data_IF_054103765558
#
_entry.id   IF_054103765558
#
_cell.length_a   1.000
_cell.length_b   1.000
_cell.length_c   1.000
_cell.angle_alpha   90.00
_cell.angle_beta   90.00
_cell.angle_gamma   90.00
#
_symmetry.space_group_name_H-M   'P 1'
#
loop_
_entity.id
_entity.type
_entity.pdbx_description
1 polymer ?
#
# COMPACT_ATOMS: atom_id res chain seq x y z
N UNK A 1 -42.89 13.05 -22.33
CA UNK A 1 -42.69 14.06 -21.31
C UNK A 1 -43.17 14.12 -19.82
N UNK A 2 -44.29 13.09 -19.66
CA UNK A 2 -44.41 12.46 -18.14
C UNK A 2 -43.63 11.59 -17.39
N UNK A 3 -43.26 11.06 -17.91
CA UNK A 3 -41.58 10.32 -17.60
C UNK A 3 -40.66 11.16 -17.21
N UNK A 4 -40.11 11.85 -17.99
CA UNK A 4 -39.25 12.78 -17.69
C UNK A 4 -39.37 14.14 -16.57
N UNK A 5 -40.72 14.54 -16.52
CA UNK A 5 -40.69 15.20 -15.40
C UNK A 5 -40.60 14.19 -13.85
N UNK A 6 -41.52 13.22 -13.86
CA UNK A 6 -41.27 12.76 -12.59
C UNK A 6 -39.48 12.36 -12.20
N UNK A 7 -38.68 11.68 -13.32
CA UNK A 7 -37.31 11.75 -13.35
C UNK A 7 -37.20 12.80 -12.86
N UNK A 8 -37.00 14.10 -13.19
CA UNK A 8 -36.67 15.24 -12.70
C UNK A 8 -37.11 15.58 -10.98
N UNK A 9 -38.47 15.03 -11.06
CA UNK A 9 -38.60 15.25 -9.58
C UNK A 9 -38.38 14.80 -8.37
N UNK A 10 -37.92 13.15 -8.75
CA UNK A 10 -37.12 12.27 -8.15
C UNK A 10 -35.62 12.65 -7.82
N UNK A 11 -35.21 13.49 -9.07
CA UNK A 11 -33.60 13.78 -8.79
C UNK A 11 -33.70 15.11 -7.67
N UNK A 12 -34.25 16.47 -7.84
CA UNK A 12 -34.66 17.12 -7.36
C UNK A 12 -34.43 16.60 -5.71
N UNK A 13 -35.78 15.85 -5.20
CA UNK A 13 -35.51 15.29 -3.92
C UNK A 13 -34.65 14.35 -3.56
N UNK A 14 -33.89 13.97 -4.19
CA UNK A 14 -33.07 13.36 -3.55
C UNK A 14 -32.09 14.34 -3.20
N UNK A 15 -31.87 15.38 -4.10
CA UNK A 15 -30.83 16.70 -4.35
C UNK A 15 -31.13 16.95 -2.57
N UNK A 16 -32.47 17.40 -2.24
CA UNK A 16 -32.53 18.13 -1.20
C UNK A 16 -32.38 17.13 0.10
N UNK A 17 -32.60 15.84 0.13
CA UNK A 17 -32.48 14.88 1.44
C UNK A 17 -30.77 15.20 1.41
N UNK A 18 -30.27 15.16 0.21
CA UNK A 18 -28.67 14.86 0.77
C UNK A 18 -28.42 16.52 1.27
N UNK A 19 -29.05 17.49 0.62
CA UNK A 19 -28.59 19.13 1.16
C UNK A 19 -29.04 18.76 2.28
N UNK A 20 -30.19 19.09 3.27
CA UNK A 20 -30.72 18.69 4.04
C UNK A 20 -29.95 17.78 5.52
N UNK A 21 -29.53 16.18 4.50
CA UNK A 21 -28.33 15.53 5.63
C UNK A 21 -27.28 16.67 5.48
N UNK A 22 -26.71 16.93 4.53
CA UNK A 22 -25.62 17.52 4.83
C UNK A 22 -25.61 18.91 5.74
N UNK A 23 -26.47 19.92 5.99
CA UNK A 23 -26.51 20.88 6.33
C UNK A 23 -26.70 20.46 7.98
N UNK A 24 -27.26 19.38 8.51
CA UNK A 24 -27.24 18.46 9.65
C UNK A 24 -26.16 17.93 9.84
N UNK A 25 -25.54 17.11 9.20
CA UNK A 25 -24.17 16.58 9.29
C UNK A 25 -22.98 17.78 10.08
N UNK A 26 -22.88 18.77 8.75
CA UNK A 26 -21.31 19.60 9.00
C UNK A 26 -22.04 20.84 9.77
N UNK A 27 -23.29 21.38 9.70
CA UNK A 27 -23.66 22.42 10.42
C UNK A 27 -24.04 22.39 11.93
N UNK A 28 -24.58 21.45 12.37
CA UNK A 28 -24.88 20.76 13.79
C UNK A 28 -23.71 19.63 14.24
N UNK A 29 -22.75 19.50 13.79
CA UNK A 29 -22.04 18.24 14.21
C UNK A 29 -22.59 16.48 14.79
N UNK A 30 -23.77 16.58 14.28
CA UNK A 30 -24.12 15.30 14.05
C UNK A 30 -23.54 14.17 13.96
N UNK A 31 -22.53 13.34 14.80
CA UNK A 31 -22.30 12.49 15.32
C UNK A 31 -23.20 11.04 15.69
N UNK A 32 -24.85 10.58 14.98
CA UNK A 32 -25.43 10.08 15.74
C UNK A 32 -25.43 8.63 14.73
N UNK A 33 -26.65 7.84 15.08
CA UNK A 33 -26.84 6.39 14.69
C UNK A 33 -27.74 7.01 13.22
N UNK A 34 -28.09 7.89 13.11
CA UNK A 34 -29.24 8.10 11.63
C UNK A 34 -28.12 8.76 10.75
N UNK A 35 -27.03 9.93 11.11
CA UNK A 35 -26.08 9.71 10.52
C UNK A 35 -25.06 8.74 9.94
N UNK A 36 -24.39 7.99 10.90
CA UNK A 36 -24.26 6.70 9.86
C UNK A 36 -25.20 5.59 9.28
N UNK A 37 -26.49 5.54 9.71
CA UNK A 37 -27.40 5.13 8.46
C UNK A 37 -27.81 5.74 6.99
N UNK A 38 -27.69 7.18 7.28
CA UNK A 38 -27.47 7.73 5.86
C UNK A 38 -26.09 7.77 4.84
N UNK A 39 -25.72 7.94 5.67
CA UNK A 39 -23.52 7.31 5.29
C UNK A 39 -23.50 6.32 4.70
N UNK A 40 -24.09 4.86 5.08
CA UNK A 40 -24.53 3.84 4.74
C UNK A 40 -24.76 3.62 2.95
N UNK A 41 -25.97 4.46 3.45
CA UNK A 41 -27.43 3.76 2.27
C UNK A 41 -26.70 5.22 1.23
N UNK A 42 -26.02 6.24 1.49
CA UNK A 42 -26.25 7.78 0.27
C UNK A 42 -24.70 7.94 0.69
N UNK A 43 -23.47 7.23 0.42
CA UNK A 43 -22.11 7.47 0.10
C UNK A 43 -21.68 8.68 -0.49
N UNK A 44 -22.19 9.47 -0.19
CA UNK A 44 -22.11 10.76 -0.97
C UNK A 44 -21.26 11.75 -0.77
N UNK A 45 -21.62 12.38 0.47
CA UNK A 45 -21.10 13.12 1.32
C UNK A 45 -19.28 13.35 1.35
N UNK A 46 -18.74 14.55 0.71
CA UNK A 46 -17.23 14.69 0.95
C UNK A 46 -17.10 15.23 2.45
N UNK A 47 -15.60 14.51 2.58
CA UNK A 47 -14.63 14.84 3.49
C UNK A 47 -13.91 15.63 3.31
N UNK A 48 -12.91 15.22 1.60
CA UNK A 48 -12.23 16.03 1.64
C UNK A 48 -12.70 15.83 -0.02
N UNK A 49 -11.62 16.75 -0.86
CA UNK A 49 -11.17 16.78 -1.89
C UNK A 49 -10.23 16.93 -2.68
N UNK A 50 -9.27 16.13 -3.49
CA UNK A 50 -7.92 16.32 -3.80
C UNK A 50 -7.83 16.10 -5.30
N UNK A 51 -7.61 17.53 -6.51
CA UNK A 51 -7.66 17.19 -7.68
C UNK A 51 -8.73 16.67 -8.16
N UNK A 52 -10.28 17.52 -7.86
CA UNK A 52 -11.48 17.18 -8.63
C UNK A 52 -11.55 15.67 -7.78
N UNK A 53 -11.00 14.96 -7.35
CA UNK A 53 -11.11 13.41 -6.39
C UNK A 53 -11.80 13.31 -5.28
N UNK A 54 -13.11 13.02 -4.82
CA UNK A 54 -13.51 12.92 -3.55
C UNK A 54 -13.00 12.28 -2.58
N UNK A 55 -12.39 12.40 -1.37
CA UNK A 55 -12.28 11.27 -0.07
C UNK A 55 -14.02 11.63 0.70
N UNK A 56 -14.44 10.47 0.51
CA UNK A 56 -16.09 10.30 0.79
C UNK A 56 -16.00 10.41 2.80
N UNK A 57 -16.73 10.61 3.30
CA UNK A 57 -17.26 10.35 4.63
C UNK A 57 -17.11 8.54 4.91
N UNK A 58 -18.44 8.02 4.23
CA UNK A 58 -18.09 6.46 4.16
C UNK A 58 -16.71 5.88 4.00
N UNK A 59 -15.54 6.31 3.41
CA UNK A 59 -14.53 5.81 2.91
C UNK A 59 -13.59 5.65 4.49
N UNK A 60 -13.65 7.34 5.31
CA UNK A 60 -13.25 7.23 6.38
C UNK A 60 -13.81 6.70 7.46
N UNK A 61 -15.04 5.98 7.60
CA UNK A 61 -16.19 5.28 8.50
C UNK A 61 -15.85 3.66 8.10
N UNK A 62 -15.47 3.58 6.79
CA UNK A 62 -15.05 1.81 6.55
C UNK A 62 -13.60 1.95 7.13
N UNK A 63 -12.60 2.42 7.10
CA UNK A 63 -11.11 2.18 7.44
C UNK A 63 -11.67 2.19 9.19
N UNK A 64 -11.72 3.12 9.72
CA UNK A 64 -12.04 3.37 11.14
C UNK A 64 -12.52 2.13 11.30
N UNK A 65 -13.73 1.32 11.07
CA UNK A 65 -14.55 0.02 11.28
C UNK A 65 -13.37 -0.93 11.66
N UNK A 66 -12.33 -1.26 10.49
CA UNK A 66 -11.59 -2.12 9.98
C UNK A 66 -10.74 -2.13 10.88
N UNK A 67 -10.16 -0.77 11.28
CA UNK A 67 -8.89 -0.36 12.72
C UNK A 67 -9.44 -0.78 13.33
N UNK A 68 -10.43 -0.25 14.31
CA UNK A 68 -11.04 -0.89 15.22
C UNK A 68 -11.36 -2.33 15.70
N UNK A 69 -11.42 -2.72 14.80
CA UNK A 69 -11.50 -4.72 14.53
C UNK A 69 -10.07 -5.16 14.83
N UNK A 70 -8.95 -4.73 13.73
CA UNK A 70 -7.88 -5.47 13.97
C UNK A 70 -7.30 -4.86 15.28
N UNK A 71 -7.84 -3.59 16.31
CA UNK A 71 -6.79 -2.97 17.32
C UNK A 71 -7.75 -4.11 18.55
N UNK A 72 -9.35 -4.41 18.54
CA UNK A 72 -9.93 -5.32 19.54
C UNK A 72 -9.41 -7.18 19.40
N UNK A 73 -8.44 -7.37 18.46
CA UNK A 73 -8.25 -8.27 17.94
C UNK A 73 -6.68 -8.73 18.58
N UNK A 74 -6.06 -7.79 18.74
CA UNK A 74 -4.70 -7.38 19.19
C UNK A 74 -4.36 -7.14 20.97
N UNK A 75 -3.39 -7.84 21.77
CA UNK A 75 -3.63 -7.85 23.22
C UNK A 75 -3.38 -6.42 23.64
N UNK A 76 -2.26 -5.68 22.61
CA UNK A 76 -1.81 -4.26 22.99
C UNK A 76 -3.39 -3.19 23.37
N UNK A 77 -4.04 -3.02 24.28
CA UNK A 77 -4.54 -2.42 24.78
C UNK A 77 -4.31 -1.03 25.12
N UNK A 78 -3.92 -0.02 23.72
CA UNK A 78 -3.72 1.54 23.81
C UNK A 78 -4.81 2.56 23.69
N UNK A 79 -5.03 2.93 24.45
CA UNK A 79 -6.67 3.97 24.35
C UNK A 79 -6.50 4.61 23.07
N UNK A 80 -7.73 5.04 22.62
CA UNK A 80 -8.37 5.06 21.17
C UNK A 80 -8.88 6.76 21.63
N UNK A 81 -7.74 8.14 20.80
CA UNK A 81 -8.28 9.42 20.85
C UNK A 81 -8.91 9.36 19.54
N UNK A 82 -10.28 9.13 19.17
CA UNK A 82 -10.87 8.90 18.13
C UNK A 82 -10.96 10.15 17.00
N UNK A 83 -10.74 11.50 18.07
CA UNK A 83 -10.67 12.70 16.68
C UNK A 83 -9.54 12.83 15.92
N UNK A 84 -8.04 12.24 17.23
CA UNK A 84 -6.89 12.74 16.14
C UNK A 84 -7.32 11.09 15.34
N UNK A 85 -7.36 9.86 15.30
CA UNK A 85 -7.42 9.11 14.51
C UNK A 85 -8.48 9.11 13.43
N UNK A 86 -9.67 9.94 13.43
CA UNK A 86 -10.24 10.59 12.20
C UNK A 86 -10.01 11.56 11.33
N UNK A 87 -8.92 11.99 11.55
CA UNK A 87 -8.45 13.27 11.11
C UNK A 87 -6.81 12.54 10.36
N UNK A 88 -6.31 11.73 10.71
CA UNK A 88 -5.20 10.62 10.80
C UNK A 88 -5.85 9.36 9.63
N UNK A 89 -6.92 9.26 9.28
CA UNK A 89 -7.57 8.35 8.41
C UNK A 89 -7.67 9.35 7.20
N UNK A 90 -8.36 10.51 7.47
CA UNK A 90 -8.45 11.26 6.25
C UNK A 90 -7.34 11.86 6.17
N UNK A 91 -6.09 12.58 6.51
CA UNK A 91 -4.98 12.24 5.76
C UNK A 91 -4.34 11.36 4.96
N UNK A 92 -4.07 9.87 5.26
CA UNK A 92 -4.18 8.99 4.69
C UNK A 92 -5.01 8.72 3.39
N UNK A 93 -6.12 8.72 3.69
CA UNK A 93 -7.15 8.77 2.35
C UNK A 93 -7.15 10.08 1.58
N UNK A 94 -6.68 11.07 1.60
CA UNK A 94 -5.40 12.10 0.80
C UNK A 94 -5.22 12.06 0.30
N UNK A 95 -3.60 11.40 0.90
CA UNK A 95 -2.17 10.70 0.39
C UNK A 95 -2.90 9.70 -0.59
N UNK A 96 -3.51 8.69 -0.32
CA UNK A 96 -4.00 7.77 -1.27
C UNK A 96 -4.46 8.47 -2.51
N UNK A 97 -5.61 9.18 -2.17
CA UNK A 97 -6.01 10.05 -3.90
C UNK A 97 -5.12 10.58 -4.59
N UNK A 98 -3.82 11.53 -3.96
CA UNK A 98 -2.35 11.99 -4.21
C UNK A 98 -1.82 10.97 -5.17
N UNK A 99 -1.79 9.61 -4.42
CA UNK A 99 -0.95 8.46 -4.98
C UNK A 99 -1.58 7.84 -6.24
N UNK A 100 -3.12 7.99 -6.77
CA UNK A 100 -3.50 7.33 -7.53
C UNK A 100 -3.57 8.50 -8.92
N UNK A 101 -3.19 9.88 -8.37
CA UNK A 101 -3.31 11.26 -9.30
C UNK A 101 -1.76 10.98 -9.99
N UNK A 102 -0.81 10.40 -9.25
CA UNK A 102 0.10 10.29 -9.48
C UNK A 102 0.74 8.88 -10.68
N UNK A 103 -0.24 7.77 -10.19
CA UNK A 103 -0.08 6.68 -11.19
C UNK A 103 -0.54 6.84 -12.33
N UNK A 104 -2.01 7.67 -12.58
CA UNK A 104 -2.94 7.97 -13.65
C UNK A 104 -1.53 8.75 -14.36
N UNK A 105 -0.99 10.07 -13.97
CA UNK A 105 -0.50 10.98 -14.97
C UNK A 105 0.90 9.95 -15.63
N UNK A 106 1.61 8.95 -14.59
CA UNK A 106 2.62 8.39 -15.07
C UNK A 106 2.04 7.28 -15.90
N UNK A 107 0.63 6.34 -16.23
CA UNK A 107 0.13 5.60 -17.10
C UNK A 107 0.30 4.34 -16.50
N UNK A 108 0.35 4.00 -15.24
CA UNK A 108 0.76 3.03 -14.35
C UNK A 108 -0.88 2.68 -13.73
N UNK A 109 -1.13 1.62 -14.21
CA UNK A 109 -2.08 0.59 -13.98
C UNK A 109 -1.69 -0.26 -13.14
N UNK A 110 -2.91 -1.04 -12.34
CA UNK A 110 -3.22 -2.33 -11.56
C UNK A 110 -3.85 -3.19 -12.09
N UNK A 111 -3.60 -4.52 -12.35
CA UNK A 111 -4.62 -5.12 -13.00
C UNK A 111 -4.85 -6.22 -11.90
N UNK A 112 -5.75 -7.05 -12.10
CA UNK A 112 -6.43 -8.00 -11.06
C UNK A 112 -5.42 -9.10 -11.00
N UNK A 113 -4.27 -9.68 -11.49
CA UNK A 113 -3.29 -10.55 -11.65
C UNK A 113 -2.46 -9.77 -10.31
N UNK A 114 -1.73 -8.66 -10.61
CA UNK A 114 -0.87 -8.16 -9.75
C UNK A 114 -1.46 -7.52 -8.35
N UNK A 115 -2.77 -7.62 -8.44
CA UNK A 115 -3.55 -7.53 -7.09
C UNK A 115 -3.69 -8.73 -6.46
N UNK A 116 -4.40 -9.90 -7.08
CA UNK A 116 -4.08 -11.28 -6.64
C UNK A 116 -2.45 -11.63 -6.10
N UNK A 117 -1.96 -11.48 -6.67
CA UNK A 117 -0.68 -11.52 -6.51
C UNK A 117 -0.08 -10.69 -4.72
N UNK A 118 -0.31 -9.72 -4.85
CA UNK A 118 0.21 -9.17 -4.18
C UNK A 118 -0.43 -9.09 -2.60
N UNK A 119 -2.21 -9.60 -2.51
CA UNK A 119 -2.63 -10.35 -1.83
C UNK A 119 -1.85 -11.67 -1.06
N UNK A 120 -1.71 -12.13 -2.13
CA UNK A 120 -1.43 -13.77 -1.29
C UNK A 120 0.49 -13.16 -0.93
N UNK A 121 1.29 -12.86 -1.22
CA UNK A 121 2.52 -11.79 -0.48
C UNK A 121 1.79 -11.43 0.88
N UNK A 122 1.12 -10.33 1.00
CA UNK A 122 0.34 -10.52 2.16
C UNK A 122 -0.27 -10.82 3.33
N UNK A 123 -1.22 -11.77 2.86
CA UNK A 123 -1.27 -12.83 3.12
C UNK A 123 -0.49 -13.92 3.83
N UNK A 124 0.28 -14.23 2.99
CA UNK A 124 1.48 -15.32 3.32
C UNK A 124 2.22 -14.92 5.14
N UNK A 125 2.22 -13.14 5.34
CA UNK A 125 2.62 -12.33 6.43
C UNK A 125 1.54 -12.91 7.30
N UNK A 126 0.37 -12.89 7.06
CA UNK A 126 -0.75 -13.29 8.14
C UNK A 126 -0.61 -14.72 8.56
N UNK A 127 -0.88 -15.40 9.81
CA UNK A 127 -0.88 -16.81 9.52
C UNK A 127 -2.16 -17.26 8.79
N UNK A 128 -2.14 -17.70 7.90
CA UNK A 128 -3.34 -17.68 6.90
C UNK A 128 -4.14 -17.81 7.35
N UNK A 129 -5.32 -17.44 7.02
CA UNK A 129 -7.18 -17.51 6.74
C UNK A 129 -7.15 -16.47 7.73
N UNK A 130 -6.64 -15.59 8.93
CA UNK A 130 -7.19 -15.05 9.81
C UNK A 130 -7.66 -13.29 9.34
N UNK A 131 -8.03 -13.30 8.26
CA UNK A 131 -8.17 -11.74 7.48
C UNK A 131 -9.24 -11.08 8.02
N UNK A 132 -10.83 -12.34 7.60
CA UNK A 132 -11.46 -11.69 8.30
C UNK A 132 -11.63 -11.67 9.66
N UNK A 133 -10.67 -12.74 10.49
CA UNK A 133 -11.35 -12.22 11.98
C UNK A 133 -10.67 -11.11 12.42
N UNK A 134 -9.09 -10.70 11.67
CA UNK A 134 -8.29 -9.93 11.98
C UNK A 134 -9.16 -8.33 11.90
N UNK A 135 -9.60 -8.20 10.69
CA UNK A 135 -9.88 -7.08 9.93
C UNK A 135 -11.68 -6.67 9.75
N UNK A 136 -12.23 -7.86 10.19
CA UNK A 136 -13.79 -7.93 10.14
C UNK A 136 -14.47 -8.10 8.62
N UNK A 137 -13.85 -8.17 7.85
CA UNK A 137 -13.99 -7.83 6.04
C UNK A 137 -14.16 -9.03 5.29
N UNK A 138 -14.45 -9.48 4.58
CA UNK A 138 -14.12 -10.73 3.66
C UNK A 138 -13.69 -10.56 2.76
N UNK A 139 -12.42 -11.06 1.99
CA UNK A 139 -11.30 -10.99 0.94
C UNK A 139 -11.76 -9.72 0.07
N UNK A 140 -12.83 -9.73 -0.92
CA UNK A 140 -13.08 -8.68 -1.57
C UNK A 140 -12.91 -7.28 -1.00
N UNK A 141 -13.90 -7.53 0.05
CA UNK A 141 -13.72 -5.90 0.85
C UNK A 141 -12.26 -5.43 1.25
N UNK A 142 -11.65 -6.33 1.74
CA UNK A 142 -10.15 -6.56 2.42
C UNK A 142 -9.21 -5.97 0.94
N UNK A 143 -9.23 -6.89 -0.42
CA UNK A 143 -8.39 -6.32 -1.40
C UNK A 143 -9.05 -5.18 -1.80
N UNK A 144 -10.12 -5.11 -1.98
CA UNK A 144 -10.29 -3.20 -1.64
C UNK A 144 -9.69 -2.10 -1.31
N UNK A 145 -9.95 -2.21 -0.55
CA UNK A 145 -9.40 -1.55 0.55
C UNK A 145 -8.24 -1.05 1.35
N UNK A 146 -7.43 -2.02 1.37
CA UNK A 146 -6.40 -2.73 2.19
C UNK A 146 -5.45 -2.41 1.33
N UNK A 147 -5.74 -3.53 0.18
CA UNK A 147 -4.45 -4.39 -0.44
C UNK A 147 -4.41 -3.57 -1.91
N UNK A 148 -4.96 -3.13 -2.37
CA UNK A 148 -5.05 -1.71 -3.64
C UNK A 148 -4.66 -0.87 -3.24
N UNK A 149 -4.79 -0.47 -2.16
CA UNK A 149 -4.14 0.90 -1.74
C UNK A 149 -2.69 0.92 -1.71
N UNK A 150 -2.65 -0.16 -0.57
CA UNK A 150 -1.13 -0.08 -0.25
C UNK A 150 -0.15 -1.02 -1.75
N UNK A 151 -1.05 -1.58 -2.32
CA UNK A 151 -0.06 -2.02 -3.58
C UNK A 151 0.21 -0.75 -4.45
N UNK A 152 -0.80 0.49 -4.56
CA UNK A 152 -0.94 1.44 -5.66
C UNK A 152 0.38 2.24 -5.11
N UNK A 153 0.23 2.82 -3.81
CA UNK A 153 1.73 3.29 -3.06
C UNK A 153 2.88 2.48 -3.49
N UNK A 154 3.20 1.48 -2.97
CA UNK A 154 4.02 0.33 -3.47
C UNK A 154 4.22 0.72 -4.96
N UNK A 155 3.75 0.63 -5.77
CA UNK A 155 3.67 0.46 -7.53
C UNK A 155 4.03 1.59 -7.99
N UNK A 156 3.46 3.22 -6.85
CA UNK A 156 4.53 4.86 -7.28
C UNK A 156 5.32 4.54 -7.11
N UNK A 157 6.22 4.10 -5.92
CA UNK A 157 7.39 4.04 -4.88
C UNK A 157 8.21 3.08 -5.51
N UNK A 158 8.39 2.50 -6.40
CA UNK A 158 8.89 0.99 -7.06
C UNK A 158 8.95 1.84 -8.72
N UNK A 159 8.26 2.64 -8.73
CA UNK A 159 8.26 2.87 -10.25
C UNK A 159 8.75 4.61 -10.62
N UNK A 160 8.81 5.10 -9.38
CA UNK A 160 10.28 6.34 -9.19
C UNK A 160 11.43 6.26 -8.77
N UNK A 161 11.71 5.07 -8.09
CA UNK A 161 13.48 4.35 -8.11
C UNK A 161 13.52 3.79 -9.50
N UNK A 162 12.68 3.16 -10.10
CA UNK A 162 13.22 2.74 -11.62
C UNK A 162 13.25 3.75 -12.89
N UNK A 163 12.85 4.74 -12.53
CA UNK A 163 12.70 6.02 -13.58
C UNK A 163 14.04 6.60 -12.74
N UNK A 164 14.68 6.44 -11.49
CA UNK A 164 15.53 7.18 -11.21
C UNK A 164 17.29 6.74 -11.28
N UNK A 165 17.72 6.38 -12.96
CA UNK A 165 18.37 5.16 -12.69
C UNK A 165 19.76 6.76 -12.72
N UNK A 166 19.87 7.64 -12.09
CA UNK A 166 20.64 8.70 -12.04
C UNK A 166 21.19 9.01 -11.13
N UNK A 167 20.40 8.77 -9.37
CA UNK A 167 20.59 8.86 -8.41
C UNK A 167 22.13 8.01 -7.76
N UNK A 168 22.15 8.66 -6.48
CA UNK A 168 23.28 8.03 -6.52
C UNK A 168 23.48 6.72 -5.73
N UNK A 169 22.51 6.34 -4.94
CA UNK A 169 21.63 5.05 -4.60
C UNK A 169 21.83 3.90 -5.36
N UNK A 170 21.02 4.24 -7.16
CA UNK A 170 20.76 3.50 -7.95
C UNK A 170 22.67 3.54 -8.61
N UNK A 171 23.59 4.27 -8.40
CA UNK A 171 24.60 4.15 -9.26
C UNK A 171 25.91 3.41 -8.11
N UNK A 172 25.39 3.52 -7.04
CA UNK A 172 26.45 2.49 -5.40
C UNK A 172 25.78 1.29 -5.89
N UNK A 173 24.55 0.78 -6.06
CA UNK A 173 23.71 -0.63 -6.19
C UNK A 173 24.61 -1.29 -7.33
N UNK A 174 25.14 -0.51 -8.75
CA UNK A 174 25.11 -1.16 -9.94
C UNK A 174 27.13 -1.29 -9.58
N UNK A 175 27.49 -0.42 -8.29
CA UNK A 175 28.86 -0.60 -8.37
C UNK A 175 29.16 -2.02 -7.83
N UNK A 176 28.40 -1.63 -6.96
CA UNK A 176 28.54 -3.27 -5.83
C UNK A 176 28.19 -4.17 -6.57
N UNK A 177 26.92 -4.36 -7.11
CA UNK A 177 27.11 -5.65 -8.37
C UNK A 177 27.62 -6.20 -9.25
N UNK A 178 28.42 -5.11 -9.92
CA UNK A 178 29.78 -4.73 -10.31
C UNK A 178 30.89 -5.83 -9.71
N UNK A 179 31.51 -5.40 -8.33
CA UNK A 179 32.53 -5.67 -7.29
C UNK A 179 31.88 -7.07 -6.94
N UNK A 180 30.49 -7.71 -6.86
CA UNK A 180 30.47 -9.13 -7.00
C UNK A 180 30.49 -10.03 -8.22
N UNK A 181 30.51 -9.50 -9.37
CA UNK A 181 30.19 -10.32 -10.68
C UNK A 181 31.96 -10.40 -10.72
N UNK A 182 32.80 -9.20 -10.09
CA UNK A 182 34.58 -9.08 -9.95
C UNK A 182 35.11 -10.14 -9.62
N UNK A 183 34.33 -11.06 -8.05
CA UNK A 183 34.90 -12.03 -7.11
C UNK A 183 34.46 -11.58 -6.14
N UNK A 184 33.93 -10.42 -5.20
CA UNK A 184 33.59 -9.98 -4.40
C UNK A 184 33.05 -11.07 -3.73
N UNK A 185 33.36 -11.72 -2.36
CA UNK A 185 32.10 -12.91 -1.90
C UNK A 185 31.03 -11.69 -1.32
N UNK A 186 29.95 -12.64 -1.52
CA UNK A 186 28.43 -11.66 -1.52
C UNK A 186 28.01 -11.12 -0.06
N UNK A 187 28.58 -12.13 0.73
CA UNK A 187 28.48 -12.37 2.25
C UNK A 187 29.36 -10.89 2.71
N UNK A 188 30.51 -10.89 2.07
CA UNK A 188 31.27 -9.55 2.27
C UNK A 188 30.99 -8.47 2.11
N UNK A 189 30.35 -8.37 0.24
CA UNK A 189 28.74 -7.58 0.19
C UNK A 189 28.06 -7.04 1.25
N UNK A 190 27.40 -7.76 1.01
CA UNK A 190 26.09 -7.81 2.39
C UNK A 190 27.03 -7.12 3.75
N UNK A 191 27.75 -7.77 4.12
CA UNK A 191 28.07 -6.88 5.45
C UNK A 191 28.78 -5.48 5.34
N UNK A 192 29.31 -5.60 3.71
CA UNK A 192 30.10 -3.78 3.74
C UNK A 192 28.98 -2.76 3.43
N UNK A 193 27.85 -3.18 2.67
CA UNK A 193 27.21 -2.68 1.81
C UNK A 193 26.06 -2.53 1.77
N UNK A 194 24.88 -3.43 2.62
CA UNK A 194 23.72 -3.94 2.58
C UNK A 194 23.13 -2.85 3.50
N UNK A 195 22.31 -1.67 3.96
CA UNK A 195 21.40 -1.74 4.34
C UNK A 195 19.89 -1.96 4.69
N UNK A 196 20.10 -3.48 4.58
CA UNK A 196 19.24 -4.36 5.53
C UNK A 196 19.74 -4.80 6.52
N UNK A 197 19.15 -3.85 7.81
CA UNK A 197 19.86 -3.83 9.06
C UNK A 197 19.55 -5.81 9.62
N UNK A 198 18.23 -6.09 9.46
CA UNK A 198 18.26 -7.51 9.98
C UNK A 198 19.29 -8.46 9.06
N UNK A 199 19.40 -8.50 7.94
CA UNK A 199 20.76 -9.78 6.86
C UNK A 199 22.17 -9.39 6.93
N UNK A 200 21.99 -8.12 6.96
CA UNK A 200 23.88 -7.49 6.52
C UNK A 200 24.46 -8.56 7.58
N UNK A 201 24.62 -8.35 8.55
CA UNK A 201 25.12 -9.15 9.65
C UNK A 201 25.71 -10.29 9.39
N UNK A 202 24.45 -11.15 9.02
CA UNK A 202 24.12 -12.68 8.60
C UNK A 202 24.52 -12.42 7.34
N UNK A 203 25.34 -12.01 6.54
CA UNK A 203 25.76 -12.29 4.92
C UNK A 203 24.35 -11.51 3.92
N UNK A 204 23.62 -11.46 4.66
CA UNK A 204 22.38 -11.12 3.26
C UNK A 204 21.44 -12.31 3.83
N UNK A 205 21.43 -13.16 4.28
CA UNK A 205 20.57 -14.17 4.49
C UNK A 205 19.21 -13.86 5.12
N UNK A 206 18.35 -13.65 4.27
CA UNK A 206 16.93 -13.81 4.81
C UNK A 206 15.86 -15.08 4.96
N UNK A 207 16.36 -16.49 4.84
CA UNK A 207 16.13 -17.35 4.86
C UNK A 207 15.07 -18.52 4.07
N UNK A 208 14.39 -19.40 4.12
CA UNK A 208 14.14 -19.92 3.18
C UNK A 208 12.94 -19.46 3.06
N UNK A 209 12.39 -18.82 1.56
CA UNK A 209 11.24 -18.07 1.36
C UNK A 209 10.61 -18.93 0.21
N UNK A 210 9.17 -18.60 0.43
CA UNK A 210 8.48 -18.99 -0.83
C UNK A 210 8.33 -17.78 -1.72
N UNK A 211 7.75 -17.87 -2.97
CA UNK A 211 7.69 -17.03 -3.87
C UNK A 211 6.41 -15.94 -3.18
N UNK A 212 5.98 -16.11 -2.84
CA UNK A 212 4.43 -15.55 -2.60
C UNK A 212 5.31 -14.40 -1.13
N UNK A 213 6.18 -15.15 -0.35
CA UNK A 213 6.57 -14.46 0.53
C UNK A 213 7.89 -13.56 0.14
N UNK A 214 8.32 -13.91 -0.82
CA UNK A 214 9.26 -12.83 -1.51
C UNK A 214 8.62 -11.78 -2.10
N UNK A 215 7.40 -12.20 -2.36
CA UNK A 215 6.42 -10.73 -2.79
C UNK A 215 6.79 -10.44 -4.43
N UNK A 216 5.70 -9.71 -4.94
CA UNK A 216 5.61 -9.61 -6.70
C UNK A 216 7.17 -8.71 -6.77
N UNK A 217 8.02 -7.90 -6.37
CA UNK A 217 9.32 -7.51 -6.94
C UNK A 217 10.48 -8.32 -6.34
N UNK A 218 10.39 -8.97 -5.87
CA UNK A 218 12.10 -10.12 -6.04
C UNK A 218 11.25 -11.55 -5.96
N UNK A 219 10.05 -12.28 -6.20
CA UNK A 219 9.81 -13.27 -5.99
C UNK A 219 9.97 -14.11 -7.66
N UNK A 220 9.87 -13.28 -8.29
CA UNK A 220 10.07 -14.00 -9.86
C UNK A 220 11.37 -13.75 -10.72
N UNK A 221 12.48 -12.85 -9.74
CA UNK A 221 13.44 -12.77 -9.99
C UNK A 221 14.51 -13.90 -9.32
N UNK A 222 13.96 -14.05 -7.78
CA UNK A 222 14.56 -15.05 -7.42
C UNK A 222 13.99 -16.47 -7.81
N UNK A 223 12.80 -17.21 -8.44
CA UNK A 223 12.46 -18.23 -9.14
C UNK A 223 13.24 -18.16 -9.61
N UNK A 224 13.65 -17.54 -10.46
CA UNK A 224 14.57 -17.36 -12.00
C UNK A 224 16.28 -17.85 -11.56
N UNK A 225 16.43 -17.65 -10.02
CA UNK A 225 18.01 -18.11 -10.52
C UNK A 225 18.00 -19.42 -10.50
N UNK A 226 19.14 -19.76 -10.27
CA UNK A 226 20.00 -21.18 -10.31
C UNK A 226 20.91 -20.65 -8.98
N UNK A 227 21.23 -22.22 -8.38
CA UNK A 227 21.88 -22.04 -7.35
C UNK A 227 23.03 -21.41 -7.34
N UNK A 228 23.63 -21.07 -6.42
CA UNK A 228 24.94 -20.22 -6.17
C UNK A 228 24.82 -19.08 -7.20
N UNK A 229 23.72 -18.63 -7.48
CA UNK A 229 24.37 -17.33 -8.95
C UNK A 229 23.51 -16.45 -8.23
N UNK A 230 24.01 -15.03 -8.59
CA UNK A 230 23.51 -13.36 -8.32
C UNK A 230 22.11 -12.67 -9.49
N UNK A 231 21.15 -12.07 -8.80
CA UNK A 231 20.62 -11.66 -10.15
C UNK A 231 21.00 -9.95 -10.61
N UNK A 232 20.17 -9.55 -11.57
CA UNK A 232 20.57 -8.29 -12.02
C UNK A 232 20.08 -7.25 -10.31
N UNK A 233 20.12 -6.07 -11.09
CA UNK A 233 19.61 -4.85 -9.48
C UNK A 233 17.75 -5.33 -10.08
N UNK A 234 17.35 -5.69 -9.32
CA UNK A 234 15.79 -5.27 -9.08
C UNK A 234 15.17 -4.36 -8.41
N UNK A 235 14.45 -3.84 -8.95
CA UNK A 235 13.95 -2.44 -7.88
C UNK A 235 12.69 -2.99 -7.51
N UNK A 236 12.54 -2.72 -6.31
CA UNK A 236 11.03 -2.75 -5.32
C UNK A 236 11.06 -1.56 -4.43
N UNK A 237 9.56 -1.26 -3.80
CA UNK A 237 9.25 -0.25 -3.19
C UNK A 237 10.68 0.30 -1.81
N UNK A 238 11.15 -0.60 -1.53
CA UNK A 238 12.32 -0.36 -0.71
C UNK A 238 13.36 -0.11 -0.62
N UNK A 239 13.95 -0.16 -2.17
CA UNK A 239 14.72 0.69 -3.10
C UNK A 239 15.45 -0.59 -3.99
N UNK A 240 16.69 -0.85 -4.26
CA UNK A 240 17.37 -1.61 -5.14
C UNK A 240 18.07 -2.92 -4.51
N UNK A 241 17.73 -3.63 -5.41
CA UNK A 241 18.44 -5.30 -4.60
C UNK A 241 19.12 -6.11 -5.22
N UNK A 242 20.07 -6.80 -5.21
CA UNK A 242 21.07 -7.69 -5.92
C UNK A 242 20.74 -9.07 -4.49
N UNK A 243 19.81 -10.06 -5.50
CA UNK A 243 19.62 -11.59 -4.77
C UNK A 243 20.94 -12.18 -5.10
N UNK A 244 20.84 -13.13 -4.43
CA UNK A 244 21.16 -14.57 -4.45
C UNK A 244 20.70 -15.80 -3.83
N UNK A 245 20.90 -17.10 -4.63
CA UNK A 245 20.14 -18.36 -4.35
C UNK A 245 21.52 -19.00 -3.33
N UNK A 246 21.19 -19.12 -2.44
CA UNK A 246 22.26 -19.73 -1.41
C UNK A 246 21.94 -21.31 -1.73
N UNK A 247 20.98 -21.65 -1.59
CA UNK A 247 20.34 -23.42 -1.51
C UNK A 247 18.75 -23.10 -2.03
N UNK A 248 18.08 -24.35 -2.15
CA UNK A 248 17.18 -24.61 -2.80
C UNK A 248 16.54 -25.98 -2.55
N UNK A 249 14.93 -25.57 -1.52
CA UNK A 249 14.59 -26.82 -0.76
C UNK A 249 13.18 -27.45 -1.78
N UNK A 250 13.77 -28.61 -2.49
CA UNK A 250 12.67 -28.65 -3.66
C UNK A 250 11.51 -29.99 -2.47
N UNK A 251 12.02 -30.32 -1.56
CA UNK A 251 10.66 -31.40 -0.92
C UNK A 251 9.77 -31.22 -0.47
N UNK A 252 9.95 -29.32 -0.07
CA UNK A 252 8.68 -28.61 0.41
C UNK A 252 7.57 -28.13 -1.29
N UNK A 253 6.37 -28.05 -0.96
CA UNK A 253 4.96 -27.61 -1.70
C UNK A 253 4.23 -26.71 -0.69
N UNK A 254 4.39 -25.50 -1.18
CA UNK A 254 5.38 -24.61 -2.28
C UNK A 254 6.83 -25.05 -2.06
N UNK A 255 7.54 -24.66 -3.38
CA UNK A 255 9.10 -24.47 -3.14
C UNK A 255 9.88 -23.35 -2.11
N UNK A 256 10.74 -23.73 -1.33
CA UNK A 256 11.72 -22.54 -1.01
C UNK A 256 12.81 -22.68 -1.24
N UNK A 257 12.93 -20.99 -1.22
CA UNK A 257 14.22 -20.41 -1.72
C UNK A 257 15.64 -20.15 -0.21
N UNK A 258 16.51 -20.30 -0.23
CA UNK A 258 17.22 -19.96 0.63
C UNK A 258 17.89 -18.55 0.19
N UNK A 259 17.77 -17.56 0.35
CA UNK A 259 17.95 -16.28 -0.30
C UNK A 259 18.84 -15.43 0.57
N UNK A 260 19.80 -14.69 -0.10
CA UNK A 260 20.62 -13.51 0.27
C UNK A 260 20.40 -12.53 -0.45
N UNK A 261 20.50 -11.51 0.25
CA UNK A 261 20.02 -10.08 -0.38
C UNK A 261 21.06 -8.82 0.00
N UNK A 262 21.24 -8.06 -1.13
CA UNK A 262 22.05 -6.90 -0.84
C UNK A 262 20.56 -5.52 -1.33
N UNK A 263 20.74 -4.83 -0.19
CA UNK A 263 19.55 -3.80 0.07
C UNK A 263 20.40 -2.66 0.06
N UNK A 264 19.87 -1.57 -1.04
CA UNK A 264 20.23 -0.42 -0.97
C UNK A 264 19.56 0.40 -1.05
N UNK A 265 18.90 1.24 0.04
CA UNK A 265 17.35 1.88 0.10
C UNK A 265 17.30 2.87 -0.92
N UNK A 266 16.55 3.32 -1.21
CA UNK A 266 16.36 4.84 -2.32
C UNK A 266 15.74 5.81 -1.21
N UNK A 267 15.59 7.00 -2.06
CA UNK A 267 14.86 8.27 -0.98
C UNK A 267 13.89 7.98 -0.37
N UNK A 268 13.45 8.90 0.61
CA UNK A 268 12.69 8.54 1.49
C UNK A 268 11.40 9.51 0.85
N UNK A 269 10.41 8.16 0.57
CA UNK A 269 9.28 8.17 -0.23
C UNK A 269 7.99 8.93 0.91
N UNK A 270 7.95 9.41 2.02
CA UNK A 270 6.88 9.37 2.86
C UNK A 270 7.20 11.00 3.02
N UNK A 271 8.44 11.74 2.82
CA UNK A 271 9.34 13.16 2.31
C UNK A 271 8.92 13.17 1.42
N UNK A 272 9.25 12.30 0.13
CA UNK A 272 8.77 12.66 -1.07
C UNK A 272 7.19 12.88 -1.65
N UNK A 273 6.33 12.50 -0.41
CA UNK A 273 4.65 12.54 -0.86
C UNK A 273 4.68 13.76 -0.16
N UNK A 274 5.02 14.13 1.03
CA UNK A 274 4.89 15.52 1.68
C UNK A 274 4.95 16.50 0.91
N UNK A 275 6.25 16.39 0.13
CA UNK A 275 6.61 17.48 -0.68
C UNK A 275 5.75 17.76 -2.01
N UNK A 276 5.04 16.32 -2.03
CA UNK A 276 4.12 16.44 -3.57
C UNK A 276 2.90 16.75 -3.13
N UNK A 277 2.26 16.75 -1.61
CA UNK A 277 1.12 17.15 -1.35
C UNK A 277 0.83 18.54 -0.99
N UNK A 278 2.14 19.36 -0.83
CA UNK A 278 2.27 20.89 -1.04
C UNK A 278 1.80 21.53 -2.16
N UNK A 279 1.55 20.67 -3.34
CA UNK A 279 1.82 21.33 -4.99
C UNK A 279 0.18 20.73 -5.04
N UNK A 280 -0.60 20.23 -4.19
CA UNK A 280 -2.16 19.65 -4.61
C UNK A 280 -2.95 20.79 -3.73
N UNK A 281 -4.04 20.95 -4.51
CA UNK A 281 -5.23 21.77 -4.61
C UNK A 281 -6.39 20.99 -3.48
N UNK A 282 -6.25 20.75 -1.99
CA UNK A 282 -6.87 20.15 -0.97
C UNK A 282 -7.84 21.33 -0.45
N UNK A 283 -8.85 20.49 -0.83
CA UNK A 283 -10.31 20.97 0.10
C UNK A 283 -10.64 20.19 1.30
N UNK A 284 -11.03 20.69 2.45
CA UNK A 284 -11.58 20.08 3.49
C UNK A 284 -13.00 20.41 3.61
N UNK A 285 -13.98 19.52 4.18
CA UNK A 285 -15.16 19.99 4.15
C UNK A 285 -16.06 19.52 6.01
N UNK A 286 -16.90 20.10 6.46
CA UNK A 286 -17.11 20.11 8.06
C UNK A 286 -16.10 20.16 9.07
N UNK A 287 -15.91 21.17 8.68
CA UNK A 287 -14.46 21.43 9.94
C UNK A 287 -14.93 22.33 10.69
#
# INVERSE_FOLDING_TARGET
MRLIRIVLILFAVFFSVITLFAVLIYGFAMDNNATRAFNKTFPVLPAAMVSGKIVRIAEIEDRQRMYEQAVSMTSAGAPINGATERESILDSLIEQKIVWDMLAKRKILINSEELDDYYRHLAASFQTGRINEIFGVNEKDFKKNIVLSDLAEKKLHASLYKQDNGSKEYQRVLKIKKLVDEGLSFVEAAQSYSEDEESKYIGGDIGFKTEDELGPWLGPSARALAPSTTSEVIVSPEGYHILRLASLDSETVPRKLQIQQILIRGFDFEEYLEKQREKYRIYLFGR
#
